data_IF_139283542977
#
_entry.id   IF_139283542977
#
_cell.length_a   1.000
_cell.length_b   1.000
_cell.length_c   1.000
_cell.angle_alpha   90.00
_cell.angle_beta   90.00
_cell.angle_gamma   90.00
#
_symmetry.space_group_name_H-M   'P 1'
#
loop_
_entity.id
_entity.type
_entity.pdbx_description
1 polymer ?
#
# COMPACT_ATOMS: atom_id res chain seq x y z
N UNK A 1 -32.73 37.42 74.45
CA UNK A 1 -31.43 37.70 73.88
C UNK A 1 -31.20 36.30 73.42
N UNK A 2 -31.99 35.36 72.35
CA UNK A 2 -31.66 33.89 71.85
C UNK A 2 -32.80 33.91 71.34
N UNK A 3 -33.38 34.11 70.37
CA UNK A 3 -34.38 33.91 69.78
C UNK A 3 -34.42 34.28 67.97
N UNK A 4 -33.49 35.12 67.66
CA UNK A 4 -33.73 35.96 66.14
C UNK A 4 -32.52 34.80 65.19
N UNK A 5 -31.76 33.96 65.73
CA UNK A 5 -30.42 33.68 64.38
C UNK A 5 -30.80 32.34 64.19
N UNK A 6 -31.81 32.07 64.20
CA UNK A 6 -32.02 30.46 63.80
C UNK A 6 -33.36 30.46 62.51
N UNK A 7 -33.21 31.58 62.15
CA UNK A 7 -34.02 31.81 60.90
C UNK A 7 -33.47 32.55 59.62
N UNK A 8 -32.23 32.94 59.42
CA UNK A 8 -31.35 32.86 58.50
C UNK A 8 -30.45 32.19 57.80
N UNK A 9 -30.16 31.01 59.11
CA UNK A 9 -29.29 29.81 59.07
C UNK A 9 -29.90 28.61 57.76
N UNK A 10 -31.33 28.49 57.88
CA UNK A 10 -31.78 27.53 57.29
C UNK A 10 -31.97 27.79 55.57
N UNK A 11 -31.96 29.33 55.53
CA UNK A 11 -32.70 29.90 54.42
C UNK A 11 -30.95 29.81 53.22
N UNK A 12 -29.78 30.07 54.26
CA UNK A 12 -28.81 29.93 53.64
C UNK A 12 -28.13 28.70 52.98
N UNK A 13 -28.49 27.64 53.75
CA UNK A 13 -28.33 26.11 53.58
C UNK A 13 -29.16 25.61 52.15
N UNK A 14 -30.42 26.26 52.27
CA UNK A 14 -31.34 25.63 50.55
C UNK A 14 -30.45 26.52 49.37
N UNK A 15 -30.56 27.46 50.05
CA UNK A 15 -29.27 28.81 48.25
C UNK A 15 -28.21 27.86 48.10
N UNK A 16 -27.70 27.23 48.67
CA UNK A 16 -25.95 26.04 48.47
C UNK A 16 -26.27 25.16 47.83
N UNK A 17 -27.59 24.25 48.41
CA UNK A 17 -27.95 22.89 47.82
C UNK A 17 -28.72 22.79 46.53
N UNK A 18 -28.96 24.35 46.26
CA UNK A 18 -29.63 24.47 44.93
C UNK A 18 -28.39 24.90 44.02
N UNK A 19 -27.63 25.63 44.49
CA UNK A 19 -26.34 26.28 43.55
C UNK A 19 -25.86 24.97 43.25
N UNK A 20 -25.45 23.99 44.16
CA UNK A 20 -24.15 22.63 43.53
C UNK A 20 -25.20 21.25 42.82
N UNK A 21 -26.69 21.17 42.31
CA UNK A 21 -27.40 20.74 41.59
C UNK A 21 -27.32 21.09 40.10
N UNK A 22 -26.92 22.34 39.75
CA UNK A 22 -26.44 22.80 38.53
C UNK A 22 -25.31 22.89 38.35
N UNK A 23 -23.88 22.13 38.63
CA UNK A 23 -22.84 21.88 38.37
C UNK A 23 -22.91 20.32 38.38
N UNK A 24 -23.97 20.25 36.91
CA UNK A 24 -23.64 18.88 36.35
C UNK A 24 -22.41 18.47 35.86
N UNK A 25 -21.81 17.50 36.49
CA UNK A 25 -20.29 17.22 36.49
C UNK A 25 -20.47 16.66 34.78
N UNK A 26 -20.03 17.61 33.98
CA UNK A 26 -19.65 16.97 32.40
C UNK A 26 -18.30 16.39 32.99
N UNK A 27 -18.22 15.26 33.46
CA UNK A 27 -16.93 14.23 33.77
C UNK A 27 -16.63 12.97 32.74
N UNK A 28 -17.64 13.41 31.64
CA UNK A 28 -17.71 12.24 30.96
C UNK A 28 -17.26 12.19 29.16
N UNK A 29 -17.33 13.48 29.39
CA UNK A 29 -17.09 13.95 27.79
C UNK A 29 -15.35 14.23 27.04
N UNK A 30 -14.82 14.94 27.82
CA UNK A 30 -13.34 14.85 27.68
C UNK A 30 -12.52 13.42 27.12
N UNK A 31 -13.14 12.46 27.45
CA UNK A 31 -11.96 11.09 27.14
C UNK A 31 -12.40 10.61 25.30
N UNK A 32 -13.98 10.83 24.94
CA UNK A 32 -14.23 10.98 24.12
C UNK A 32 -13.80 11.99 22.79
N UNK A 33 -13.73 12.94 23.07
CA UNK A 33 -13.16 14.18 22.11
C UNK A 33 -11.76 14.02 21.81
N UNK A 34 -10.73 13.60 22.93
CA UNK A 34 -9.53 13.07 22.69
C UNK A 34 -9.34 11.90 21.69
N UNK A 35 -10.04 11.21 21.94
CA UNK A 35 -10.37 9.59 20.73
C UNK A 35 -10.77 9.74 19.37
N UNK A 36 -11.36 10.73 19.29
CA UNK A 36 -12.32 10.70 17.93
C UNK A 36 -11.16 12.10 17.04
N UNK A 37 -10.55 13.40 18.02
CA UNK A 37 -9.66 14.02 17.49
C UNK A 37 -8.33 13.04 17.05
N UNK A 38 -7.88 12.07 17.98
CA UNK A 38 -7.08 11.34 17.30
C UNK A 38 -6.77 10.35 16.27
N UNK A 39 -7.90 9.95 16.19
CA UNK A 39 -8.49 8.91 14.85
C UNK A 39 -8.84 9.64 13.78
N UNK A 40 -9.55 10.96 13.44
CA UNK A 40 -9.46 12.27 12.73
C UNK A 40 -8.57 12.45 12.39
N UNK A 41 -7.33 12.41 12.93
CA UNK A 41 -5.98 13.39 12.58
C UNK A 41 -4.89 11.94 11.78
N UNK A 42 -5.19 10.37 12.17
CA UNK A 42 -4.68 9.30 11.55
C UNK A 42 -4.86 9.28 10.28
N UNK A 43 -6.59 9.56 9.98
CA UNK A 43 -7.20 9.52 8.71
C UNK A 43 -6.25 10.20 7.91
N UNK A 44 -6.41 11.42 8.76
CA UNK A 44 -5.55 12.74 7.54
C UNK A 44 -3.95 12.13 6.98
N UNK A 45 -3.71 12.02 8.07
CA UNK A 45 -2.12 11.10 7.98
C UNK A 45 -1.91 10.36 6.62
N UNK A 46 -2.76 9.13 6.74
CA UNK A 46 -3.00 7.63 6.03
C UNK A 46 -4.00 8.77 4.36
N UNK A 47 -4.54 9.43 4.35
CA UNK A 47 -4.79 10.01 2.96
C UNK A 47 -3.48 10.43 2.60
N UNK A 48 -3.04 11.21 3.06
CA UNK A 48 -1.49 11.86 2.43
C UNK A 48 -0.79 10.84 2.36
N UNK A 49 -0.62 9.68 2.74
CA UNK A 49 0.59 8.44 2.40
C UNK A 49 0.03 7.90 1.32
N UNK A 50 -1.72 7.47 1.36
CA UNK A 50 -2.04 6.67 -0.05
C UNK A 50 -2.16 7.77 -1.12
N UNK A 51 -2.43 8.98 -0.71
CA UNK A 51 -2.29 10.14 -1.57
C UNK A 51 -0.67 10.40 -2.61
N UNK A 52 0.17 9.85 -1.67
CA UNK A 52 1.68 9.81 -2.66
C UNK A 52 2.01 8.87 -2.80
N UNK A 53 1.53 7.57 -2.44
CA UNK A 53 1.76 6.33 -3.30
C UNK A 53 0.87 5.73 -4.63
N UNK A 54 -0.34 6.27 -4.64
CA UNK A 54 -1.24 6.16 -5.90
C UNK A 54 0.40 7.13 -7.19
N UNK A 55 0.62 8.18 -6.58
CA UNK A 55 1.35 9.19 -7.52
C UNK A 55 2.59 8.47 -8.07
N UNK A 56 3.08 7.59 -7.52
CA UNK A 56 4.75 6.33 -7.60
C UNK A 56 3.70 5.59 -7.98
N UNK A 57 2.98 5.23 -7.85
CA UNK A 57 2.85 3.81 -8.62
C UNK A 57 1.81 4.71 -9.84
N UNK A 58 1.22 5.24 -10.23
CA UNK A 58 1.14 5.81 -12.03
C UNK A 58 2.43 6.27 -12.18
N UNK A 59 3.00 6.54 -11.66
CA UNK A 59 4.66 7.11 -12.07
C UNK A 59 5.19 5.63 -12.76
N UNK A 60 5.28 4.67 -11.98
CA UNK A 60 5.53 3.28 -12.12
C UNK A 60 4.42 2.29 -13.44
N UNK A 61 3.94 3.38 -13.72
CA UNK A 61 2.27 2.45 -14.41
C UNK A 61 1.47 1.29 -14.28
N UNK A 62 1.48 1.46 -12.97
CA UNK A 62 0.53 0.16 -11.62
C UNK A 62 -1.05 0.63 -12.07
N UNK A 63 -1.51 -0.15 -11.55
CA UNK A 63 -2.88 0.14 -12.37
C UNK A 63 -3.35 0.82 -10.77
N UNK A 64 -3.19 1.66 -10.50
CA UNK A 64 -4.19 2.50 -9.36
C UNK A 64 -5.44 2.93 -9.13
N UNK A 65 -6.29 2.49 -9.82
CA UNK A 65 -7.96 2.91 -9.71
C UNK A 65 -8.81 2.10 -8.35
N UNK A 66 -7.99 1.20 -8.16
CA UNK A 66 -8.48 0.40 -6.99
C UNK A 66 -8.28 1.37 -5.59
N UNK A 67 -6.91 2.13 -5.66
CA UNK A 67 -6.60 2.93 -4.73
C UNK A 67 -6.99 4.01 -4.86
N UNK A 68 -7.41 4.64 -5.69
CA UNK A 68 -8.21 6.03 -5.88
C UNK A 68 -9.44 6.10 -5.55
N UNK A 69 -10.40 4.97 -5.47
CA UNK A 69 -11.83 4.70 -5.28
C UNK A 69 -11.88 4.44 -3.34
N UNK A 70 -10.81 3.90 -3.06
CA UNK A 70 -10.55 3.56 -1.86
C UNK A 70 -10.34 4.99 -0.93
N UNK A 71 -9.67 5.64 -1.90
CA UNK A 71 -9.09 7.23 -1.47
C UNK A 71 -10.72 7.94 -0.78
N UNK A 72 -11.68 8.28 -1.77
CA UNK A 72 -12.79 8.77 -2.31
C UNK A 72 -13.16 8.38 -1.24
N UNK A 73 -13.74 6.96 -1.17
CA UNK A 73 -14.84 6.22 -0.41
C UNK A 73 -14.32 6.58 1.14
N UNK A 74 -13.30 6.79 1.60
CA UNK A 74 -12.71 7.19 2.56
C UNK A 74 -12.34 8.73 3.19
N UNK A 75 -12.24 9.53 1.68
CA UNK A 75 -12.98 10.88 2.04
C UNK A 75 -13.68 11.02 2.29
N UNK A 76 -15.02 10.74 1.42
CA UNK A 76 -16.47 10.54 2.33
C UNK A 76 -16.90 10.52 3.70
N UNK A 77 -16.16 9.38 4.26
CA UNK A 77 -16.42 8.73 5.95
C UNK A 77 -15.53 9.91 6.63
N UNK A 78 -14.26 10.11 6.09
CA UNK A 78 -14.03 11.79 6.68
C UNK A 78 -14.31 12.54 7.16
N UNK A 79 -15.47 12.88 6.01
CA UNK A 79 -16.11 14.37 5.63
C UNK A 79 -17.15 14.12 7.15
N UNK A 80 -17.86 12.83 7.04
CA UNK A 80 -18.90 12.49 7.94
C UNK A 80 -18.22 12.67 9.00
N UNK A 81 -17.52 12.41 9.50
CA UNK A 81 -16.51 12.01 10.71
C UNK A 81 -16.44 13.29 11.35
N UNK A 82 -16.01 14.22 10.71
CA UNK A 82 -15.44 15.44 11.07
C UNK A 82 -16.66 16.38 11.63
N UNK A 83 -17.85 16.18 10.67
CA UNK A 83 -19.24 16.54 10.99
C UNK A 83 -19.82 16.29 12.22
N UNK A 84 -19.94 14.94 12.39
CA UNK A 84 -20.22 14.83 13.60
C UNK A 84 -19.30 15.17 15.08
N UNK A 85 -17.87 14.89 14.60
CA UNK A 85 -16.82 15.80 15.62
C UNK A 85 -17.04 17.46 15.88
N UNK A 86 -17.44 18.38 14.69
CA UNK A 86 -18.05 19.39 14.82
C UNK A 86 -19.37 19.82 15.99
N UNK A 87 -20.35 18.48 15.68
CA UNK A 87 -21.43 18.07 16.70
C UNK A 87 -21.94 18.09 18.09
N UNK A 88 -20.49 17.58 18.62
CA UNK A 88 -19.93 16.60 20.01
C UNK A 88 -20.57 15.54 19.91
N UNK A 89 -20.64 14.78 18.78
CA UNK A 89 -21.57 12.95 18.91
C UNK A 89 -20.00 12.43 18.50
N UNK A 90 -19.43 12.57 19.42
CA UNK A 90 -18.19 11.44 19.14
C UNK A 90 -18.31 9.74 18.99
N UNK A 91 -19.62 9.43 19.57
CA UNK A 91 -20.27 8.21 19.55
C UNK A 91 -20.29 7.51 18.41
N UNK A 92 -20.74 8.58 16.95
CA UNK A 92 -20.82 8.42 15.82
C UNK A 92 -19.25 8.95 15.04
N UNK A 93 -18.42 9.64 15.38
CA UNK A 93 -17.31 10.39 14.67
C UNK A 93 -16.47 9.13 14.64
N UNK A 94 -16.32 8.35 16.01
CA UNK A 94 -15.14 7.87 16.45
C UNK A 94 -15.00 6.38 14.90
N UNK A 95 -16.43 5.73 15.14
CA UNK A 95 -16.53 4.72 14.11
C UNK A 95 -16.28 4.82 12.85
N UNK A 96 -16.95 6.55 12.49
CA UNK A 96 -16.97 6.62 11.23
C UNK A 96 -15.37 7.25 10.40
N UNK A 97 -14.51 7.57 11.18
CA UNK A 97 -12.76 7.57 11.51
C UNK A 97 -12.47 6.64 11.30
N UNK A 98 -12.57 5.36 12.41
CA UNK A 98 -12.38 4.02 11.84
C UNK A 98 -12.56 3.27 10.86
N UNK A 99 -13.56 3.75 10.08
CA UNK A 99 -14.13 2.83 8.70
C UNK A 99 -13.11 3.17 8.07
N UNK A 100 -13.10 4.30 7.96
CA UNK A 100 -12.12 5.24 6.85
C UNK A 100 -10.41 4.91 7.08
N UNK A 101 -10.00 4.23 8.29
CA UNK A 101 -8.29 3.70 8.60
C UNK A 101 -8.59 2.07 7.88
N UNK A 102 -9.46 1.92 7.96
CA UNK A 102 -9.13 0.46 7.58
C UNK A 102 -9.55 0.03 6.43
N UNK A 103 -10.18 1.21 5.59
CA UNK A 103 -10.10 1.38 4.48
C UNK A 103 -9.05 1.67 3.29
N UNK A 104 -8.34 2.50 3.60
CA UNK A 104 -7.34 3.67 3.77
C UNK A 104 -5.54 2.26 3.76
N UNK A 105 -5.70 2.12 5.32
CA UNK A 105 -4.75 0.86 5.24
C UNK A 105 -4.78 -0.34 4.63
N UNK A 106 -5.71 -0.59 4.23
CA UNK A 106 -5.87 -1.89 2.93
C UNK A 106 -5.46 -1.28 1.73
N UNK A 107 -5.61 -0.47 1.04
CA UNK A 107 -5.45 0.08 0.12
C UNK A 107 -4.12 0.69 0.16
N UNK A 108 -3.22 1.15 1.27
CA UNK A 108 -1.98 1.16 1.28
C UNK A 108 -0.77 -0.11 1.50
N UNK A 109 -1.58 -0.57 2.01
CA UNK A 109 -0.88 -2.21 1.83
C UNK A 109 -0.87 -3.01 0.11
N UNK A 110 -2.14 -3.10 0.13
CA UNK A 110 -2.33 -3.38 -1.24
C UNK A 110 -1.26 -3.14 -2.49
N UNK A 111 -1.04 -1.11 -2.45
CA UNK A 111 -0.20 -0.59 -3.22
C UNK A 111 1.23 -0.66 -2.63
N UNK A 112 1.60 -0.83 -1.31
CA UNK A 112 2.78 -0.88 -1.53
C UNK A 112 3.31 -2.60 -2.14
N UNK A 113 2.65 -3.46 -1.68
CA UNK A 113 2.74 -5.18 -2.23
C UNK A 113 3.62 -4.79 -3.49
N UNK A 114 2.33 -3.92 -4.58
CA UNK A 114 1.99 -4.09 -6.18
C UNK A 114 3.41 -3.24 -6.03
N UNK A 115 4.06 -2.57 -5.47
CA UNK A 115 5.60 -1.33 -5.80
C UNK A 115 6.46 -2.15 -5.60
N UNK A 116 6.75 -3.29 -4.43
CA UNK A 116 7.53 -3.98 -4.17
C UNK A 116 7.89 -5.30 -5.25
N UNK A 117 6.81 -5.62 -5.60
CA UNK A 117 6.93 -6.85 -6.59
C UNK A 117 8.26 -7.11 -7.37
N UNK A 118 8.29 -5.57 -8.28
CA UNK A 118 9.15 -6.06 -9.43
C UNK A 118 10.42 -5.96 -8.38
N UNK A 119 10.28 -4.51 -7.45
CA UNK A 119 12.26 -4.92 -6.99
C UNK A 119 12.18 -5.98 -6.30
N UNK A 120 11.03 -6.63 -5.75
CA UNK A 120 11.63 -8.15 -5.26
C UNK A 120 12.10 -8.97 -6.08
N UNK A 121 11.31 -9.11 -7.03
CA UNK A 121 11.91 -10.24 -8.04
C UNK A 121 13.39 -9.78 -9.13
N UNK A 122 13.96 -8.45 -9.12
CA UNK A 122 14.79 -7.86 -9.08
C UNK A 122 15.80 -8.78 -8.87
N UNK A 123 15.95 -8.08 -6.82
CA UNK A 123 16.52 -8.63 -5.71
C UNK A 123 16.85 -10.14 -5.83
N UNK A 124 15.71 -11.05 -5.68
CA UNK A 124 15.72 -12.67 -6.06
C UNK A 124 16.48 -13.35 -6.71
N UNK A 125 16.69 -12.13 -8.36
CA UNK A 125 17.23 -12.96 -9.13
C UNK A 125 18.95 -12.46 -9.21
N UNK A 126 19.02 -11.23 -8.78
CA UNK A 126 20.32 -10.59 -8.04
C UNK A 126 21.14 -11.90 -7.76
N UNK A 127 20.31 -12.10 -6.38
CA UNK A 127 21.00 -12.94 -5.06
C UNK A 127 21.11 -14.82 -6.09
N UNK A 128 20.58 -15.05 -6.93
CA UNK A 128 20.57 -15.80 -7.79
C UNK A 128 21.58 -16.21 -8.69
N UNK A 129 22.43 -14.92 -9.84
CA UNK A 129 23.17 -14.74 -9.91
C UNK A 129 24.32 -14.32 -9.40
N UNK A 130 24.73 -13.99 -7.83
CA UNK A 130 25.87 -13.63 -6.99
C UNK A 130 25.77 -15.21 -6.68
N UNK A 131 25.11 -16.15 -6.16
CA UNK A 131 25.39 -16.92 -5.62
C UNK A 131 25.92 -18.02 -6.75
N UNK A 132 25.58 -17.74 -8.10
CA UNK A 132 26.33 -18.53 -9.44
C UNK A 132 28.03 -18.08 -9.38
N UNK A 133 28.00 -16.70 -9.48
CA UNK A 133 29.30 -16.31 -9.74
C UNK A 133 30.07 -16.54 -8.75
N UNK A 134 29.54 -16.68 -7.72
CA UNK A 134 30.73 -17.26 -6.04
C UNK A 134 31.33 -18.67 -6.44
N UNK A 135 30.14 -19.31 -7.06
CA UNK A 135 30.62 -20.58 -7.32
C UNK A 135 31.89 -20.83 -8.10
N UNK A 136 31.13 -20.06 -9.85
CA UNK A 136 32.35 -19.85 -10.37
C UNK A 136 34.01 -19.39 -10.14
N UNK A 137 33.61 -18.47 -9.41
CA UNK A 137 34.90 -17.91 -8.29
C UNK A 137 35.76 -19.13 -7.56
N UNK A 138 35.04 -19.60 -7.35
CA UNK A 138 35.62 -20.40 -6.37
C UNK A 138 36.19 -22.09 -6.71
N UNK A 139 35.73 -22.85 -7.89
CA UNK A 139 35.97 -23.51 -8.82
C UNK A 139 37.04 -23.02 -9.65
N UNK A 140 37.33 -21.99 -9.99
CA UNK A 140 38.58 -20.64 -11.15
C UNK A 140 39.66 -20.95 -9.88
N UNK A 141 40.87 -21.36 -10.79
CA UNK A 141 42.62 -21.21 -10.26
C UNK A 141 42.94 -19.90 -9.74
N UNK A 142 43.07 -19.64 -8.16
CA UNK A 142 43.41 -18.14 -8.13
C UNK A 142 44.67 -17.54 -8.56
N UNK A 143 45.14 -18.29 -8.97
CA UNK A 143 46.79 -18.04 -9.59
C UNK A 143 46.64 -17.44 -11.13
N UNK A 144 45.16 -17.56 -11.61
CA UNK A 144 44.99 -16.67 -13.14
C UNK A 144 45.08 -15.48 -12.77
N UNK A 145 45.20 -14.32 -13.96
CA UNK A 145 45.30 -13.08 -14.15
C UNK A 145 43.87 -13.00 -14.23
N UNK A 146 43.03 -13.43 -14.63
CA UNK A 146 41.54 -13.34 -15.01
C UNK A 146 40.42 -13.23 -13.84
N UNK A 147 41.96 -13.79 -12.96
CA UNK A 147 40.84 -14.32 -11.47
C UNK A 147 40.55 -12.93 -10.63
N UNK A 148 41.35 -11.87 -10.48
CA UNK A 148 41.66 -10.50 -9.67
C UNK A 148 40.53 -10.22 -10.54
N UNK A 149 40.22 -9.85 -11.92
CA UNK A 149 39.69 -8.74 -11.93
C UNK A 149 37.95 -8.96 -12.10
N UNK A 150 37.48 -10.38 -12.09
CA UNK A 150 36.74 -10.93 -11.34
C UNK A 150 35.88 -10.94 -10.28
N UNK A 151 37.51 -11.26 -9.58
CA UNK A 151 36.92 -10.88 -8.20
C UNK A 151 36.31 -9.65 -7.24
N UNK A 152 37.12 -8.26 -8.09
CA UNK A 152 37.25 -7.20 -8.00
C UNK A 152 35.26 -6.79 -8.69
N UNK A 153 35.14 -7.70 -9.56
CA UNK A 153 33.62 -7.46 -9.79
C UNK A 153 32.31 -7.65 -9.17
N UNK A 154 32.54 -9.13 -8.52
CA UNK A 154 31.84 -9.71 -7.52
C UNK A 154 31.92 -9.11 -6.13
N UNK A 155 33.17 -8.41 -5.77
CA UNK A 155 32.80 -7.26 -4.53
C UNK A 155 32.17 -6.28 -4.85
N UNK A 156 31.69 -5.70 -6.61
CA UNK A 156 31.44 -4.81 -6.51
C UNK A 156 29.80 -5.37 -6.54
N UNK A 157 30.01 -6.52 -6.82
CA UNK A 157 27.87 -6.50 -7.08
C UNK A 157 27.41 -7.16 -5.69
N UNK A 158 28.37 -7.55 -5.09
CA UNK A 158 28.02 -7.56 -2.93
C UNK A 158 27.55 -5.97 -2.69
N UNK A 159 28.82 -5.47 -2.66
CA UNK A 159 28.38 -4.23 -2.08
C UNK A 159 26.59 -3.30 -2.84
N UNK A 160 26.36 -3.85 -3.76
CA UNK A 160 25.35 -2.89 -5.07
C UNK A 160 24.27 -4.04 -4.63
N UNK A 161 24.14 -5.51 -4.20
CA UNK A 161 23.00 -5.53 -3.94
C UNK A 161 22.99 -5.96 -2.17
N UNK A 162 23.73 -5.29 -1.29
CA UNK A 162 23.50 -4.65 0.05
C UNK A 162 22.74 -3.32 -0.21
N UNK A 163 23.14 -3.04 -0.88
CA UNK A 163 22.53 -1.29 -1.19
C UNK A 163 21.01 -1.60 -1.81
N UNK A 164 20.69 -2.71 -2.70
CA UNK A 164 19.36 -2.84 -3.06
C UNK A 164 18.59 -3.22 -1.57
N UNK A 165 19.48 -4.45 -1.06
CA UNK A 165 18.45 -4.68 0.04
C UNK A 165 18.24 -3.86 1.26
N UNK A 166 19.16 -2.54 1.46
CA UNK A 166 18.97 -1.51 2.44
C UNK A 166 17.68 -0.57 1.66
N UNK A 167 18.08 -0.17 0.88
CA UNK A 167 17.01 0.63 -0.16
C UNK A 167 15.47 -0.25 -0.04
N UNK A 168 15.07 -1.59 -0.50
CA UNK A 168 13.84 -2.39 -0.54
C UNK A 168 13.39 -2.22 1.26
N UNK A 169 13.83 -2.51 2.38
CA UNK A 169 13.83 -1.79 3.91
C UNK A 169 13.15 -0.94 4.35
N UNK A 170 14.24 0.35 3.39
CA UNK A 170 13.41 1.91 3.37
C UNK A 170 12.51 2.28 2.69
N UNK A 171 11.83 1.24 1.72
CA UNK A 171 10.46 1.08 0.78
C UNK A 171 10.93 2.16 -0.45
N UNK A 172 12.33 2.24 -0.88
CA UNK A 172 12.71 2.91 -1.40
C UNK A 172 12.52 1.66 -2.89
N UNK A 173 11.38 1.52 -3.50
CA UNK A 173 11.89 0.03 -4.47
C UNK A 173 12.04 0.65 -5.94
N UNK A 174 12.04 1.30 -6.09
CA UNK A 174 12.34 2.14 -7.69
C UNK A 174 13.93 2.10 -7.29
N UNK A 175 14.87 2.71 -6.10
CA UNK A 175 16.02 2.21 -6.29
C UNK A 175 16.54 1.27 -5.86
N UNK A 176 15.78 0.27 -5.30
CA UNK A 176 15.89 -0.99 -4.69
C UNK A 176 16.35 -2.26 -6.49
N UNK A 177 15.13 -1.86 -6.70
CA UNK A 177 15.78 -2.31 -8.47
C UNK A 177 16.49 -1.98 -9.36
N UNK A 178 16.79 -0.93 -9.52
CA UNK A 178 18.02 -0.49 -9.73
C UNK A 178 19.84 -0.57 -9.20
N UNK A 179 19.44 -0.85 -7.99
CA UNK A 179 20.65 -1.41 -7.73
C UNK A 179 20.58 -3.51 -7.81
N UNK A 180 19.37 -3.80 -7.78
CA UNK A 180 19.43 -5.03 -7.83
C UNK A 180 19.69 -5.39 -9.11
N UNK A 181 19.39 -4.91 -10.55
CA UNK A 181 19.50 -4.81 -11.57
C UNK A 181 20.95 -4.54 -11.97
N UNK A 182 21.81 -3.55 -11.44
CA UNK A 182 22.98 -3.29 -11.26
C UNK A 182 23.84 -4.40 -10.61
N UNK A 183 23.78 -4.97 -9.48
CA UNK A 183 24.20 -6.31 -8.83
C UNK A 183 24.25 -7.02 -9.84
N UNK A 184 23.02 -7.29 -10.66
CA UNK A 184 22.65 -8.65 -11.50
C UNK A 184 23.95 -8.35 -12.78
N UNK A 185 24.09 -7.62 -13.23
CA UNK A 185 25.10 -6.98 -14.27
C UNK A 185 25.95 -7.62 -14.30
N UNK A 186 26.37 -6.74 -12.87
CA UNK A 186 28.10 -6.83 -12.20
C UNK A 186 28.19 -8.35 -11.95
N UNK A 187 27.51 -9.21 -12.06
CA UNK A 187 27.74 -11.03 -11.46
C UNK A 187 27.74 -11.57 -12.86
N UNK A 188 26.52 -11.48 -13.72
CA UNK A 188 27.24 -11.15 -15.35
C UNK A 188 28.29 -11.08 -16.04
N UNK A 189 28.89 -10.29 -15.28
CA UNK A 189 30.25 -9.35 -15.63
C UNK A 189 31.49 -10.80 -15.50
N UNK A 190 31.08 -11.05 -13.87
CA UNK A 190 32.04 -12.27 -13.45
C UNK A 190 32.28 -13.10 -14.12
N UNK A 191 31.65 -13.78 -15.08
CA UNK A 191 31.35 -15.07 -16.04
C UNK A 191 32.08 -14.79 -17.62
N UNK A 192 31.75 -13.30 -17.88
CA UNK A 192 32.57 -13.15 -19.02
C UNK A 192 33.92 -12.72 -18.58
N UNK A 193 34.40 -12.30 -17.25
CA UNK A 193 35.55 -12.71 -17.43
C UNK A 193 36.29 -13.78 -17.01
N UNK A 194 36.00 -14.52 -16.56
CA UNK A 194 36.12 -16.07 -16.30
C UNK A 194 36.12 -16.90 -17.91
N UNK A 195 35.49 -16.16 -18.84
CA UNK A 195 35.25 -16.86 -19.93
C UNK A 195 34.31 -18.22 -19.38
N UNK A 196 33.48 -17.84 -19.10
CA UNK A 196 32.50 -19.18 -18.08
C UNK A 196 31.26 -18.94 -19.05
N UNK A 197 30.46 -20.27 -19.17
CA UNK A 197 28.95 -20.24 -19.96
C UNK A 197 27.92 -20.18 -18.54
N UNK A 198 27.55 -19.08 -18.56
CA UNK A 198 26.24 -18.83 -16.80
C UNK A 198 25.35 -20.27 -17.14
N UNK A 199 25.19 -20.59 -18.27
CA UNK A 199 24.20 -21.76 -18.21
C UNK A 199 24.72 -22.96 -17.14
N UNK A 200 25.61 -23.07 -17.13
CA UNK A 200 26.41 -24.43 -16.83
C UNK A 200 26.74 -24.02 -15.15
N UNK A 201 25.61 -23.07 -14.68
CA UNK A 201 25.56 -22.77 -13.25
C UNK A 201 24.35 -23.04 -12.57
N UNK A 202 23.76 -22.07 -13.30
CA UNK A 202 21.75 -22.11 -13.50
C UNK A 202 21.04 -23.40 -13.12
N UNK A 203 21.52 -24.36 -14.11
CA UNK A 203 20.81 -25.35 -14.51
C UNK A 203 21.00 -26.73 -13.51
N UNK A 204 21.85 -26.15 -11.94
CA UNK A 204 22.35 -27.38 -10.93
C UNK A 204 20.84 -27.03 -10.40
N UNK A 205 20.50 -26.14 -10.15
CA UNK A 205 19.15 -26.37 -9.02
C UNK A 205 17.77 -27.01 -9.07
N UNK A 206 17.63 -27.11 -9.97
CA UNK A 206 16.29 -27.86 -10.58
C UNK A 206 15.81 -29.04 -10.24
N UNK A 207 16.68 -29.78 -9.19
CA UNK A 207 17.46 -31.30 -9.50
C UNK A 207 16.64 -31.85 -8.13
N UNK A 208 16.31 -31.08 -6.99
CA UNK A 208 16.27 -31.57 -6.05
C UNK A 208 15.27 -32.05 -5.19
N UNK A 209 14.31 -31.57 -6.00
CA UNK A 209 12.32 -31.80 -5.02
C UNK A 209 12.03 -33.19 -5.36
N UNK A 210 12.31 -33.76 -6.42
CA UNK A 210 11.65 -35.17 -6.41
C UNK A 210 11.88 -36.72 -5.64
N UNK A 211 12.20 -36.58 -4.76
CA UNK A 211 12.31 -37.78 -3.89
C UNK A 211 12.07 -37.96 -2.66
N UNK A 212 10.71 -37.19 -2.23
CA UNK A 212 9.91 -37.79 -1.09
C UNK A 212 8.57 -38.12 -1.52
N UNK A 213 7.99 -38.29 -2.55
CA UNK A 213 6.59 -38.69 -2.79
C UNK A 213 6.55 -40.53 -2.63
N UNK A 214 6.83 -40.88 -1.39
CA UNK A 214 6.52 -42.62 -1.02
C UNK A 214 5.23 -42.36 -0.53
N UNK A 215 4.22 -42.74 -1.19
CA UNK A 215 3.69 -43.94 -0.26
C UNK A 215 2.49 -43.44 0.69
N UNK A 216 1.62 -43.02 0.55
CA UNK A 216 0.56 -43.62 1.94
C UNK A 216 -1.16 -43.10 1.35
N UNK A 217 -0.85 -44.31 0.35
CA UNK A 217 -2.34 -44.61 0.08
C UNK A 217 -3.21 -45.38 1.31
N UNK A 218 -3.86 -44.66 1.86
CA UNK A 218 -5.12 -44.97 2.36
C UNK A 218 -7.01 -44.40 1.91
N UNK A 219 -7.55 -44.94 1.15
CA UNK A 219 -8.83 -45.15 0.70
C UNK A 219 -9.70 -44.51 2.02
N UNK A 220 -10.66 -43.73 1.78
CA UNK A 220 -12.24 -43.68 2.25
C UNK A 220 -12.71 -43.03 0.92
N UNK A 221 -13.29 -44.08 0.36
CA UNK A 221 -14.56 -43.67 -0.21
C UNK A 221 -15.95 -43.31 0.43
N UNK A 222 -16.72 -42.88 0.08
CA UNK A 222 -18.13 -42.47 0.35
C UNK A 222 -19.01 -40.89 0.16
N UNK A 223 -19.11 -40.70 -1.25
CA UNK A 223 -20.93 -40.23 -1.13
C UNK A 223 -21.00 -39.40 -2.14
N UNK A 224 -21.84 -40.17 -2.93
CA UNK A 224 -22.76 -39.69 -4.51
C UNK A 224 -23.71 -38.58 -3.60
N UNK A 225 -23.53 -37.42 -4.79
CA UNK A 225 -24.37 -36.25 -4.27
C UNK A 225 -24.86 -35.69 -5.94
N UNK A 226 -26.00 -36.18 -6.05
CA UNK A 226 -26.47 -36.20 -7.74
C UNK A 226 -27.30 -34.69 -7.85
N UNK A 227 -25.82 -33.69 -8.93
CA UNK A 227 -26.86 -32.88 -9.06
C UNK A 227 -27.82 -32.59 -10.06
N UNK A 228 -29.43 -33.04 -9.70
CA UNK A 228 -30.47 -32.96 -10.40
C UNK A 228 -30.75 -32.32 -11.47
N UNK A 229 -30.25 -30.83 -11.58
CA UNK A 229 -30.70 -29.56 -12.33
C UNK A 229 -29.56 -28.79 -12.78
N UNK A 230 -29.22 -29.02 -14.18
CA UNK A 230 -29.68 -27.90 -14.43
C UNK A 230 -29.77 -28.00 -16.25
N UNK A 231 -31.31 -28.02 -16.66
CA UNK A 231 -31.27 -28.64 -18.39
C UNK A 231 -31.51 -26.80 -18.76
N UNK A 232 -31.10 -26.60 -19.83
CA UNK A 232 -31.36 -25.10 -20.62
C UNK A 232 -31.71 -24.18 -20.30
N UNK A 233 -31.00 -23.28 -21.31
CA UNK A 233 -31.44 -21.89 -21.74
C UNK A 233 -30.84 -21.41 -23.07
N UNK A 234 -31.15 -21.58 -24.77
CA UNK A 234 -30.78 -21.08 -25.61
C UNK A 234 -31.54 -19.86 -25.12
N UNK A 235 -30.91 -19.17 -25.59
CA UNK A 235 -31.40 -17.50 -25.97
C UNK A 235 -30.29 -16.84 -26.69
N UNK A 236 -30.85 -16.26 -27.92
CA UNK A 236 -31.62 -15.22 -28.66
C UNK A 236 -29.56 -14.11 -28.37
N UNK A 237 -29.39 -14.35 -29.88
CA UNK A 237 -28.45 -12.91 -30.06
C UNK A 237 -29.12 -11.81 -29.90
N UNK A 238 -29.27 -10.98 -28.97
CA UNK A 238 -30.00 -9.64 -29.02
C UNK A 238 -28.35 -8.46 -29.51
N UNK A 239 -28.69 -7.67 -30.48
CA UNK A 239 -27.92 -6.36 -30.51
C UNK A 239 -27.36 -6.02 -29.28
N UNK A 240 -26.54 -5.98 -28.74
CA UNK A 240 -26.26 -4.92 -27.69
C UNK A 240 -25.40 -3.92 -28.04
N UNK A 241 -26.42 -3.09 -27.75
CA UNK A 241 -25.39 -1.55 -27.80
C UNK A 241 -24.56 -2.10 -27.14
N UNK A 242 -23.10 -1.64 -27.31
CA UNK A 242 -21.98 -1.34 -26.94
C UNK A 242 -21.99 0.08 -25.29
N UNK A 243 -21.95 -0.59 -24.78
CA UNK A 243 -21.97 0.49 -23.38
C UNK A 243 -20.53 0.52 -23.92
N UNK A 244 -20.25 2.51 -23.36
CA UNK A 244 -18.87 2.94 -24.17
C UNK A 244 -18.23 2.16 -22.29
N UNK A 245 -17.05 1.08 -22.70
CA UNK A 245 -16.26 0.68 -21.06
C UNK A 245 -15.76 1.76 -20.43
N UNK A 246 -15.73 1.22 -19.35
CA UNK A 246 -15.31 2.35 -17.85
C UNK A 246 -13.90 3.00 -18.77
N UNK A 247 -13.07 2.54 -19.65
CA UNK A 247 -11.72 3.16 -20.29
C UNK A 247 -12.29 3.79 -21.27
N UNK A 248 -12.75 3.88 -21.78
CA UNK A 248 -13.50 4.85 -22.64
C UNK A 248 -13.99 5.90 -22.02
N UNK A 249 -14.88 6.12 -20.76
CA UNK A 249 -15.54 7.25 -20.45
C UNK A 249 -14.09 7.95 -19.75
N UNK A 250 -13.30 7.45 -18.83
CA UNK A 250 -11.87 7.88 -18.12
C UNK A 250 -11.01 8.29 -19.20
N UNK A 251 -10.92 7.61 -20.40
CA UNK A 251 -10.08 8.58 -21.78
C UNK A 251 -10.97 10.07 -22.07
N UNK A 252 -12.45 10.11 -21.95
CA UNK A 252 -13.23 11.19 -22.27
C UNK A 252 -13.07 12.25 -21.12
N UNK A 253 -12.38 12.04 -20.04
CA UNK A 253 -12.60 12.50 -19.12
C UNK A 253 -11.19 13.19 -19.15
N UNK A 254 -10.14 12.04 -19.07
CA UNK A 254 -8.48 13.10 -19.73
C UNK A 254 -8.93 13.87 -20.55
N UNK A 255 -9.28 13.53 -21.29
CA UNK A 255 -8.80 14.40 -22.94
C UNK A 255 -10.18 15.67 -22.01
N UNK A 256 -11.04 16.21 -21.20
CA UNK A 256 -12.24 17.24 -21.09
C UNK A 256 -10.87 18.04 -19.91
N UNK A 257 -10.46 17.40 -19.22
CA UNK A 257 -9.36 18.21 -18.03
C UNK A 257 -8.18 18.89 -18.81
N UNK A 258 -7.43 18.15 -19.98
CA UNK A 258 -6.19 18.46 -20.97
C UNK A 258 -7.42 19.50 -21.69
N UNK A 259 -8.19 19.57 -22.11
CA UNK A 259 -9.07 20.95 -22.98
C UNK A 259 -9.22 22.32 -22.10
N UNK A 260 -9.36 22.28 -20.85
CA UNK A 260 -9.40 22.97 -19.94
C UNK A 260 -8.34 23.57 -19.61
N UNK A 261 -7.40 23.18 -19.41
CA UNK A 261 -5.84 23.48 -19.09
C UNK A 261 -5.07 24.75 -20.41
N UNK A 262 -5.67 23.90 -21.35
CA UNK A 262 -5.14 24.35 -22.62
C UNK A 262 -6.12 25.84 -22.53
N UNK A 263 -7.11 26.08 -22.56
CA UNK A 263 -8.19 27.33 -22.16
C UNK A 263 -7.47 28.03 -21.39
N UNK A 264 -6.93 27.38 -20.62
CA UNK A 264 -6.50 28.28 -19.15
C UNK A 264 -5.00 28.95 -19.29
N UNK A 265 -4.44 28.17 -20.18
CA UNK A 265 -3.01 28.82 -20.81
C UNK A 265 -2.88 29.26 -21.68
N UNK A 266 -4.33 29.62 -22.37
CA UNK A 266 -4.68 30.57 -23.85
C UNK A 266 -4.97 31.66 -22.97
N UNK A 267 -5.75 31.79 -21.97
CA UNK A 267 -6.27 32.76 -21.19
C UNK A 267 -4.48 33.83 -20.51
N UNK A 268 -3.81 33.13 -20.40
CA UNK A 268 -2.46 33.40 -19.58
C UNK A 268 -1.75 34.40 -20.92
N UNK A 269 -1.75 34.02 -21.73
CA UNK A 269 -0.83 34.02 -22.78
C UNK A 269 -1.57 35.49 -23.40
N UNK A 270 -3.02 35.69 -23.54
CA UNK A 270 -3.35 36.53 -23.90
C UNK A 270 -3.11 38.09 -22.89
N UNK A 271 -3.41 37.40 -21.70
CA UNK A 271 -3.14 38.41 -20.79
C UNK A 271 -1.41 38.75 -20.84
N UNK A 272 -0.78 38.03 -20.67
CA UNK A 272 1.01 38.23 -20.68
C UNK A 272 1.09 39.18 -22.20
N UNK A 273 0.37 39.16 -23.43
CA UNK A 273 0.30 40.02 -24.37
C UNK A 273 -0.51 41.35 -24.43
N UNK A 274 -1.51 41.86 -23.22
CA UNK A 274 -1.48 42.81 -23.13
C UNK A 274 -0.62 44.23 -21.84
N UNK A 275 0.01 43.31 -21.79
CA UNK A 275 1.19 43.85 -20.49
C UNK A 275 2.40 44.37 -21.52
#
# INVERSE_FOLDING_TARGET
>A
MFRTITSHLSALIIAFVALLTFTGISYAAEPYENEANDAINEVEELMADLTQLIEDADEAGIYVSYAEDALDDATDLYEDAVAEDASEDWEDAIPLAEEAIEILEDAIDDLEDELAADAKEAIEYAEILLEAAEEALDDTDKDDLDYDDASERFDLAEELFDDAEDAFDDGDYDEAEDFAEDAADMAEEVFDELDLDMEDYLEEEDESEDEDEDEDEDEDEDEDEECKYCKNTEKESDKKEVKPTSETAMLQAKIEKLQQLIALLTQILALKAQL
#
